data_IF_203914394949
#
_entry.id   IF_203914394949
#
_cell.length_a   1.000
_cell.length_b   1.000
_cell.length_c   1.000
_cell.angle_alpha   90.00
_cell.angle_beta   90.00
_cell.angle_gamma   90.00
#
_symmetry.space_group_name_H-M   'P 1'
#
loop_
_entity.id
_entity.type
_entity.pdbx_description
1 polymer ?
#
# COMPACT_ATOMS: atom_id res chain seq x y z
N UNK A 1 -8.01 1.82 -12.49
CA UNK A 1 -8.48 0.14 -12.16
C UNK A 1 -6.87 0.17 -11.37
N UNK A 2 -6.70 -0.22 -9.91
CA UNK A 2 -5.76 -0.70 -9.79
C UNK A 2 -5.12 -2.41 -10.26
N UNK A 3 -3.99 -1.78 -10.58
CA UNK A 3 -2.62 -2.90 -10.85
C UNK A 3 -2.82 -4.01 -9.87
N UNK A 4 -3.58 -5.25 -10.37
CA UNK A 4 -3.35 -6.77 -9.76
C UNK A 4 -1.82 -7.31 -9.96
N UNK A 5 -1.88 -7.59 -9.01
CA UNK A 5 -0.29 -8.46 -8.75
C UNK A 5 -0.53 -9.76 -8.25
N UNK A 6 0.54 -10.79 -9.25
CA UNK A 6 0.09 -12.12 -9.53
C UNK A 6 0.63 -12.49 -7.88
N UNK A 7 0.40 -13.36 -6.87
CA UNK A 7 0.87 -13.90 -6.12
C UNK A 7 2.73 -14.20 -6.03
N UNK A 8 4.12 -14.04 -5.57
CA UNK A 8 4.80 -14.90 -6.04
C UNK A 8 6.17 -13.85 -5.21
N UNK A 9 7.01 -14.78 -5.26
CA UNK A 9 8.38 -14.09 -5.01
C UNK A 9 9.02 -13.36 -5.28
N UNK A 10 10.26 -12.96 -4.85
CA UNK A 10 10.61 -11.73 -5.16
C UNK A 10 10.57 -11.35 -7.18
N UNK A 11 11.16 -12.42 -7.36
CA UNK A 11 11.40 -12.41 -9.05
C UNK A 11 10.25 -12.22 -9.67
N UNK A 12 8.76 -12.95 -9.13
CA UNK A 12 8.05 -12.81 -10.05
C UNK A 12 7.58 -11.47 -9.59
N UNK A 13 7.83 -10.40 -8.75
CA UNK A 13 7.10 -9.52 -8.14
C UNK A 13 8.06 -8.18 -8.79
N UNK A 14 9.13 -8.30 -9.48
CA UNK A 14 10.14 -7.72 -10.23
C UNK A 14 9.55 -7.71 -11.74
N UNK A 15 9.70 -8.70 -12.01
CA UNK A 15 9.09 -9.78 -12.75
C UNK A 15 7.86 -8.50 -13.61
N UNK A 16 6.66 -8.59 -12.66
CA UNK A 16 5.57 -8.07 -12.89
C UNK A 16 5.58 -6.63 -12.94
N UNK A 17 6.68 -5.89 -12.09
CA UNK A 17 6.99 -4.44 -12.38
C UNK A 17 7.27 -4.12 -13.11
N UNK A 18 8.02 -4.52 -13.76
CA UNK A 18 8.90 -4.58 -15.17
C UNK A 18 7.47 -4.41 -16.02
N UNK A 19 6.85 -5.09 -16.05
CA UNK A 19 5.46 -5.40 -17.45
C UNK A 19 4.54 -4.13 -16.58
N UNK A 20 4.22 -4.23 -15.75
CA UNK A 20 3.07 -3.35 -15.55
C UNK A 20 4.03 -1.86 -15.27
N UNK A 21 5.03 -1.24 -15.48
CA UNK A 21 5.51 0.08 -15.64
C UNK A 21 6.10 -0.01 -16.90
N UNK A 22 5.91 -0.68 -18.18
CA UNK A 22 6.56 -0.63 -19.60
C UNK A 22 8.15 -0.65 -19.61
N UNK A 23 8.78 -1.35 -18.95
CA UNK A 23 10.40 -0.39 -18.80
C UNK A 23 11.18 -1.86 -19.48
N UNK A 24 12.49 -1.72 -19.50
CA UNK A 24 13.05 -2.26 -20.05
C UNK A 24 14.03 -2.62 -18.53
N UNK A 25 14.61 -3.93 -18.09
CA UNK A 25 15.50 -4.38 -17.77
C UNK A 25 16.27 -3.71 -17.33
N UNK A 26 17.29 -2.74 -18.24
CA UNK A 26 18.37 -1.98 -18.08
C UNK A 26 17.62 -0.50 -16.90
N UNK A 27 16.68 -0.38 -17.03
CA UNK A 27 16.09 1.12 -16.60
C UNK A 27 16.56 0.44 -14.74
N UNK A 28 15.68 -0.75 -14.04
CA UNK A 28 16.02 -1.06 -12.70
C UNK A 28 17.29 -1.55 -12.38
N UNK A 29 17.70 -1.94 -13.37
CA UNK A 29 19.38 -2.51 -13.18
C UNK A 29 19.91 -1.33 -12.76
N UNK A 30 20.56 -0.20 -13.59
CA UNK A 30 20.63 0.95 -13.85
C UNK A 30 20.81 1.35 -12.37
N UNK A 31 19.44 1.94 -12.20
CA UNK A 31 18.81 2.15 -10.56
C UNK A 31 19.35 1.65 -9.42
N UNK A 32 19.71 0.30 -9.29
CA UNK A 32 20.19 -0.51 -8.44
C UNK A 32 21.72 -0.60 -8.29
N UNK A 33 22.16 -0.31 -9.20
CA UNK A 33 23.81 0.12 -9.73
C UNK A 33 24.28 -1.77 -10.13
N UNK A 34 23.68 -1.95 -10.77
CA UNK A 34 23.88 -3.32 -11.13
C UNK A 34 23.97 -3.57 -12.78
N UNK A 35 24.62 -4.36 -13.83
CA UNK A 35 24.56 -4.30 -15.06
C UNK A 35 23.16 -5.53 -15.21
N UNK A 36 22.60 -4.79 -16.30
CA UNK A 36 20.85 -5.66 -17.42
C UNK A 36 21.39 -7.04 -17.30
N UNK A 37 22.29 -7.22 -17.37
CA UNK A 37 23.16 -9.05 -17.82
C UNK A 37 22.85 -9.89 -15.91
N UNK A 38 23.36 -8.99 -15.12
CA UNK A 38 23.35 -9.64 -13.27
C UNK A 38 21.78 -9.36 -13.10
N UNK A 39 21.25 -8.51 -13.51
CA UNK A 39 19.61 -8.73 -13.37
C UNK A 39 19.59 -9.78 -13.78
N UNK A 40 19.51 -9.60 -15.43
CA UNK A 40 18.62 -10.75 -16.03
C UNK A 40 19.15 -12.28 -15.69
N UNK A 41 20.09 -12.79 -14.73
CA UNK A 41 20.52 -13.93 -14.17
C UNK A 41 19.98 -14.34 -12.83
N UNK A 42 19.91 -13.30 -12.31
CA UNK A 42 18.67 -13.49 -11.40
C UNK A 42 17.35 -13.61 -11.51
N UNK A 43 16.95 -12.67 -12.63
CA UNK A 43 15.18 -13.54 -13.05
C UNK A 43 15.17 -14.26 -13.58
N UNK A 44 15.98 -15.12 -14.62
CA UNK A 44 15.80 -16.66 -15.11
C UNK A 44 16.53 -17.16 -14.34
N UNK A 45 16.55 -17.26 -12.85
CA UNK A 45 16.88 -18.09 -12.13
C UNK A 45 18.55 -18.79 -11.81
N UNK A 46 19.36 -17.99 -12.77
CA UNK A 46 20.88 -18.47 -12.69
C UNK A 46 21.46 -18.23 -11.11
N UNK A 47 21.04 -17.48 -11.02
CA UNK A 47 21.72 -16.84 -9.88
C UNK A 47 20.37 -16.48 -8.60
N UNK A 48 20.30 -17.36 -7.80
CA UNK A 48 19.70 -17.50 -6.40
C UNK A 48 18.77 -15.85 -5.44
N UNK A 49 19.40 -15.40 -5.48
CA UNK A 49 19.86 -14.42 -4.35
C UNK A 49 20.10 -13.14 -5.22
N UNK A 50 19.21 -12.03 -4.76
CA UNK A 50 19.82 -10.63 -4.93
C UNK A 50 20.43 -10.01 -3.79
N UNK A 51 21.46 -9.39 -3.67
CA UNK A 51 21.42 -8.49 -2.03
C UNK A 51 20.37 -7.97 -1.37
N UNK A 52 20.63 -7.74 0.18
CA UNK A 52 19.54 -6.61 0.50
C UNK A 52 19.05 -5.30 -0.13
N UNK A 53 20.57 -4.93 -0.21
CA UNK A 53 20.66 -3.76 -0.50
C UNK A 53 20.24 -3.32 -1.78
N UNK A 54 20.66 -4.41 -2.76
CA UNK A 54 19.74 -3.85 -4.19
C UNK A 54 17.99 -4.16 -3.84
N UNK A 55 17.44 -5.21 -2.96
CA UNK A 55 16.29 -5.68 -2.75
C UNK A 55 15.79 -3.59 -2.07
N UNK A 56 16.04 -3.40 -1.11
CA UNK A 56 15.91 -1.97 -0.88
C UNK A 56 16.04 -0.70 -2.05
N UNK A 57 16.85 -0.47 -2.76
CA UNK A 57 16.74 0.27 -4.00
C UNK A 57 15.90 -0.12 -4.98
N UNK A 58 15.35 -1.28 -5.33
CA UNK A 58 14.46 -1.81 -6.02
C UNK A 58 13.28 -1.37 -5.70
N UNK A 59 12.79 -1.04 -4.52
CA UNK A 59 11.66 -1.06 -3.86
C UNK A 59 11.52 0.50 -3.78
N UNK A 60 12.58 1.58 -3.61
CA UNK A 60 12.71 2.68 -3.91
C UNK A 60 12.59 3.22 -5.36
N UNK A 61 13.35 2.32 -6.12
CA UNK A 61 12.79 2.61 -7.53
C UNK A 61 11.88 2.78 -7.92
N UNK A 62 10.87 1.79 -7.70
CA UNK A 62 9.35 1.24 -8.04
C UNK A 62 8.82 2.02 -6.95
N UNK A 63 8.56 2.28 -6.09
CA UNK A 63 8.06 2.97 -5.27
C UNK A 63 7.04 2.29 -4.56
N UNK A 64 7.38 0.89 -4.30
CA UNK A 64 6.74 0.02 -3.38
C UNK A 64 7.43 -0.52 -1.96
N UNK A 65 7.08 -1.10 -1.39
CA UNK A 65 7.34 -1.25 -0.29
C UNK A 65 8.67 -2.67 -0.26
N UNK A 66 9.18 -2.92 0.78
CA UNK A 66 10.18 -3.99 0.84
C UNK A 66 9.57 -5.05 0.73
N UNK A 67 8.37 -5.09 2.06
CA UNK A 67 7.52 -6.15 2.25
C UNK A 67 6.34 -7.37 1.05
N UNK A 68 5.93 -5.91 0.02
CA UNK A 68 5.64 -6.22 -1.04
C UNK A 68 6.48 -6.84 -1.98
N UNK A 69 8.03 -6.77 -2.27
CA UNK A 69 8.91 -7.08 -3.42
C UNK A 69 9.45 -9.01 -2.68
N UNK A 70 9.20 -8.60 -1.20
CA UNK A 70 9.57 -10.11 -1.03
C UNK A 70 8.54 -11.04 -0.96
N UNK A 71 7.53 -10.64 -1.26
CA UNK A 71 5.64 -11.47 -1.29
C UNK A 71 5.08 -11.66 0.38
N UNK A 72 5.89 -10.36 1.33
CA UNK A 72 5.20 -10.68 2.42
C UNK A 72 3.80 -10.11 2.53
N UNK A 73 3.35 -9.38 1.48
CA UNK A 73 2.04 -8.54 1.63
C UNK A 73 1.63 -8.62 -0.36
N UNK A 74 0.36 -8.34 -0.46
CA UNK A 74 0.17 -7.88 -1.72
C UNK A 74 -0.02 -6.89 -2.26
N UNK A 75 -0.36 -5.90 -0.87
CA UNK A 75 0.20 -4.33 -1.06
C UNK A 75 1.19 -3.45 -1.08
N UNK A 76 0.96 -2.87 -2.10
CA UNK A 76 2.34 -2.72 -2.83
C UNK A 76 2.55 -1.41 -2.17
N UNK A 77 1.83 -0.42 -1.61
CA UNK A 77 2.28 0.62 -0.77
C UNK A 77 2.80 0.80 0.18
N UNK A 78 3.84 1.74 -0.11
CA UNK A 78 5.61 2.17 0.71
C UNK A 78 4.98 2.40 2.11
N UNK A 79 3.99 2.77 2.29
CA UNK A 79 3.93 3.07 3.47
C UNK A 79 2.14 1.95 4.34
N UNK A 80 3.34 1.64 5.68
CA UNK A 80 2.16 0.87 6.57
C UNK A 80 1.68 1.98 7.63
N UNK A 81 0.52 2.37 7.84
CA UNK A 81 -0.27 3.27 7.95
C UNK A 81 -0.43 2.98 9.53
N UNK A 82 0.09 3.44 10.45
CA UNK A 82 -0.19 3.18 11.99
C UNK A 82 -1.53 3.71 12.45
N UNK A 83 -2.31 2.51 13.28
CA UNK A 83 -3.48 3.22 13.27
C UNK A 83 -3.68 4.66 13.94
N UNK A 84 -2.61 5.11 14.94
CA UNK A 84 -2.48 6.26 15.24
C UNK A 84 -2.33 7.69 14.11
N UNK A 85 -1.59 6.99 12.97
CA UNK A 85 -1.79 8.20 12.14
C UNK A 85 -3.37 7.88 11.11
N UNK A 86 -3.83 7.54 11.32
CA UNK A 86 -5.34 7.14 10.93
C UNK A 86 -6.44 7.55 11.27
N UNK A 87 -6.19 8.58 12.41
CA UNK A 87 -6.97 9.55 13.28
C UNK A 87 -8.34 8.54 14.44
N UNK A 88 -8.33 7.42 14.32
CA UNK A 88 -8.96 6.01 14.75
C UNK A 88 -8.65 6.54 16.10
N UNK A 89 -9.82 6.30 17.02
CA UNK A 89 -10.16 6.18 18.76
C UNK A 89 -9.13 4.72 18.82
N UNK A 90 -8.88 4.26 19.72
CA UNK A 90 -9.11 2.97 20.27
C UNK A 90 -10.21 1.86 20.29
N UNK A 91 -11.03 2.55 20.59
CA UNK A 91 -12.30 1.95 20.62
C UNK A 91 -12.69 1.89 19.16
N UNK A 92 -12.84 2.96 18.36
CA UNK A 92 -13.07 2.54 17.21
C UNK A 92 -11.89 1.55 15.90
N UNK A 93 -10.71 1.54 15.87
CA UNK A 93 -9.90 0.63 15.89
C UNK A 93 -10.38 -1.18 16.69
N UNK A 94 -10.50 -0.71 17.72
CA UNK A 94 -10.59 -2.41 18.37
C UNK A 94 -11.98 -3.06 17.89
N UNK A 95 -12.95 -2.40 17.52
CA UNK A 95 -14.47 -2.56 16.38
C UNK A 95 -14.48 -3.36 14.98
N UNK A 96 -13.23 -2.57 14.51
CA UNK A 96 -13.11 -3.51 13.18
C UNK A 96 -12.14 -4.15 13.65
N UNK A 97 -10.87 -4.27 14.37
CA UNK A 97 -10.24 -5.66 14.55
C UNK A 97 -11.34 -6.43 14.76
N UNK A 98 -12.18 -6.41 15.81
CA UNK A 98 -12.96 -7.80 16.34
C UNK A 98 -14.51 -8.13 15.64
N UNK A 99 -14.09 -7.26 14.23
CA UNK A 99 -15.08 -7.69 13.42
C UNK A 99 -16.34 -7.03 14.00
N UNK A 100 -17.04 -6.07 14.89
CA UNK A 100 -18.14 -5.80 15.39
C UNK A 100 -19.04 -5.02 14.31
N UNK A 101 -18.37 -4.46 12.94
CA UNK A 101 -18.38 -3.62 11.98
C UNK A 101 -18.46 -4.26 10.62
N UNK A 102 -19.03 -4.22 9.31
CA UNK A 102 -18.87 -4.25 8.35
C UNK A 102 -17.81 -4.50 7.72
N UNK A 103 -16.76 -4.87 7.27
CA UNK A 103 -15.94 -4.00 7.04
C UNK A 103 -15.83 -4.05 5.26
N UNK A 104 -16.46 -4.43 4.48
CA UNK A 104 -16.71 -4.40 3.42
C UNK A 104 -17.24 -2.89 3.06
N UNK A 105 -18.89 -2.86 3.76
CA UNK A 105 -19.31 -1.47 3.95
C UNK A 105 -18.61 -0.04 4.31
N UNK A 106 -17.56 -0.01 5.71
CA UNK A 106 -16.85 0.40 6.00
C UNK A 106 -15.96 1.00 4.75
N UNK A 107 -15.36 0.17 3.90
CA UNK A 107 -14.29 0.01 2.90
C UNK A 107 -15.12 0.84 1.83
N UNK A 108 -16.44 0.59 1.19
CA UNK A 108 -16.73 1.08 0.35
C UNK A 108 -17.23 3.08 0.70
N UNK A 109 -17.52 3.14 1.91
CA UNK A 109 -18.50 4.20 2.67
C UNK A 109 -16.99 5.41 2.75
N UNK A 110 -15.46 4.80 3.09
CA UNK A 110 -14.10 5.38 3.17
C UNK A 110 -13.86 5.62 1.38
N UNK A 111 -14.11 5.21 0.72
CA UNK A 111 -13.38 4.88 -0.59
C UNK A 111 -14.41 5.69 -1.57
N UNK A 112 -14.97 6.26 -1.02
CA UNK A 112 -16.34 7.33 -1.79
C UNK A 112 -16.31 8.91 -1.31
N UNK A 113 -16.08 9.63 -2.38
CA UNK A 113 -15.74 10.98 -2.31
C UNK A 113 -16.88 11.37 -1.87
N UNK A 114 -18.43 11.31 -2.23
CA UNK A 114 -19.83 11.73 -1.78
C UNK A 114 -19.66 11.48 -0.10
N UNK A 115 -18.87 10.36 0.03
CA UNK A 115 -19.08 9.93 2.00
C UNK A 115 -18.24 11.30 2.99
N UNK A 116 -16.86 11.65 2.36
CA UNK A 116 -16.07 12.64 2.79
C UNK A 116 -17.11 13.93 2.74
N UNK A 117 -18.09 14.20 1.65
CA UNK A 117 -18.86 15.46 1.97
C UNK A 117 -19.87 15.05 3.02
N UNK A 118 -20.18 14.22 3.33
CA UNK A 118 -20.97 13.87 3.72
C UNK A 118 -20.86 13.97 5.21
N UNK A 119 -19.53 13.13 5.56
CA UNK A 119 -19.02 13.47 7.25
C UNK A 119 -18.67 14.46 7.32
N UNK A 120 -18.52 15.83 6.83
CA UNK A 120 -18.11 16.99 6.91
C UNK A 120 -19.87 17.46 7.19
N UNK A 121 -20.68 17.30 6.99
CA UNK A 121 -22.13 17.93 7.05
C UNK A 121 -22.58 17.03 8.51
N UNK A 122 -22.38 16.11 8.29
CA UNK A 122 -22.67 15.28 9.67
C UNK A 122 -21.83 16.20 10.64
N UNK A 123 -20.72 16.33 10.78
CA UNK A 123 -19.86 17.05 11.47
C UNK A 123 -20.10 18.47 12.02
N UNK A 124 -20.69 19.13 10.97
CA UNK A 124 -21.32 20.54 11.57
C UNK A 124 -22.59 20.13 11.83
N UNK A 125 -23.64 19.54 11.65
CA UNK A 125 -24.78 19.02 12.58
C UNK A 125 -24.35 18.94 14.09
N UNK A 126 -23.77 17.48 14.27
CA UNK A 126 -23.32 17.25 15.60
C UNK A 126 -22.30 18.62 16.33
N UNK A 127 -21.64 19.46 16.10
CA UNK A 127 -20.96 20.61 16.43
C UNK A 127 -23.07 21.37 17.05
N UNK A 128 -23.51 21.83 16.07
CA UNK A 128 -24.37 22.82 16.37
C UNK A 128 -25.22 22.16 17.49
N UNK A 129 -25.36 20.75 17.00
CA UNK A 129 -26.32 19.90 18.07
C UNK A 129 -25.45 20.03 20.06
N UNK A 130 -24.31 19.78 19.75
CA UNK A 130 -23.45 19.90 21.65
C UNK A 130 -23.46 21.50 21.31
N UNK A 131 -23.28 22.37 20.65
CA UNK A 131 -23.66 23.82 20.86
C UNK A 131 -24.74 24.34 21.87
N UNK A 132 -25.71 23.52 21.28
CA UNK A 132 -27.21 23.78 21.95
C UNK A 132 -27.63 23.27 22.54
N UNK A 133 -27.23 22.48 23.10
CA UNK A 133 -27.12 21.42 24.65
C UNK A 133 -26.60 22.53 25.44
N UNK A 134 -24.70 23.22 25.27
CA UNK A 134 -24.71 24.20 26.77
C UNK A 134 -25.37 25.58 26.37
N UNK A 135 -26.10 25.68 25.73
CA UNK A 135 -26.37 27.21 25.63
C UNK A 135 -27.76 26.73 26.46
N UNK A 136 -28.22 25.35 26.78
CA UNK A 136 -29.52 25.69 27.23
C UNK A 136 -29.03 25.49 28.85
#
# INVERSE_FOLDING_TARGET
MEAVYLPGDLRTRIEDLIKHNKISQAEPAAKIGITESSLNRFLTGKVEKLGHEQVLRLARAFQVSTDFLLGLTEIPDRKNYEISELGLSVEAARNLYLGKVQLDVVNRLLESPRFAEVTYLIGQYLDDTMAQGYAA
#
